data_IF_215757121158
#
_entry.id   IF_215757121158
#
_cell.length_a   1.000
_cell.length_b   1.000
_cell.length_c   1.000
_cell.angle_alpha   90.00
_cell.angle_beta   90.00
_cell.angle_gamma   90.00
#
_symmetry.space_group_name_H-M   'P 1'
#
loop_
_entity.id
_entity.type
_entity.pdbx_description
1 polymer ?
#
# COMPACT_ATOMS: atom_id res chain seq x y z
N UNK A 1 5.51 -18.71 -23.63
CA UNK A 1 5.67 -17.91 -22.58
C UNK A 1 5.24 -16.35 -23.06
N UNK A 2 4.91 -15.44 -22.18
CA UNK A 2 5.31 -14.00 -22.50
C UNK A 2 6.70 -14.26 -22.16
N UNK A 3 7.99 -13.33 -22.82
CA UNK A 3 9.07 -12.66 -22.26
C UNK A 3 8.98 -11.66 -21.11
N UNK A 4 9.62 -12.23 -20.20
CA UNK A 4 9.57 -11.10 -18.85
C UNK A 4 10.59 -9.90 -19.25
N UNK A 5 9.97 -8.60 -18.93
CA UNK A 5 10.51 -7.49 -19.67
C UNK A 5 11.51 -7.37 -18.22
N UNK A 6 12.63 -6.75 -18.96
CA UNK A 6 13.81 -5.86 -18.33
C UNK A 6 13.62 -4.38 -18.02
N UNK A 7 13.77 -4.21 -16.64
CA UNK A 7 13.25 -2.67 -16.66
C UNK A 7 13.90 -2.98 -14.87
N UNK A 8 14.43 -1.03 -14.47
CA UNK A 8 14.80 -0.78 -13.61
C UNK A 8 14.30 -1.11 -12.51
N UNK A 9 14.84 -1.51 -11.52
CA UNK A 9 14.34 -2.04 -10.05
C UNK A 9 13.47 -0.52 -9.55
N UNK A 10 13.73 0.95 -9.76
CA UNK A 10 12.61 1.86 -9.00
C UNK A 10 11.62 2.16 -10.52
N UNK A 11 11.97 1.53 -11.08
CA UNK A 11 10.44 1.78 -12.16
C UNK A 11 9.18 0.52 -11.80
N UNK A 12 9.80 -0.83 -11.45
CA UNK A 12 9.17 -1.87 -10.94
C UNK A 12 8.98 -1.65 -9.39
N UNK A 13 9.16 -1.18 -8.25
CA UNK A 13 8.79 -0.38 -7.23
C UNK A 13 7.75 0.83 -7.13
N UNK A 14 8.04 1.78 -8.24
CA UNK A 14 7.05 2.91 -8.55
C UNK A 14 5.70 1.89 -8.96
N UNK A 15 5.85 1.38 -9.52
CA UNK A 15 4.35 0.16 -10.50
C UNK A 15 3.68 -0.33 -9.27
N UNK A 16 4.47 -0.93 -7.96
CA UNK A 16 4.13 -1.26 -6.85
C UNK A 16 3.50 -0.60 -6.12
N UNK A 17 4.20 0.19 -5.67
CA UNK A 17 3.25 1.52 -5.00
C UNK A 17 2.40 1.88 -5.28
N UNK A 18 2.41 2.09 -6.88
CA UNK A 18 1.26 2.69 -7.43
C UNK A 18 0.00 2.30 -7.51
N UNK A 19 -0.04 0.82 -7.44
CA UNK A 19 -0.79 0.05 -7.46
C UNK A 19 -1.31 -0.72 -5.95
N UNK A 20 -0.58 -0.73 -5.23
CA UNK A 20 -0.62 -1.51 -3.96
C UNK A 20 -1.04 -0.50 -2.72
N UNK A 21 -0.25 0.59 -3.09
CA UNK A 21 -0.34 1.60 -1.76
C UNK A 21 -0.67 2.91 -2.59
N UNK A 22 -1.72 3.10 -3.60
CA UNK A 22 -2.36 4.30 -4.12
C UNK A 22 -3.55 3.73 -4.45
N UNK A 23 -3.40 3.32 -5.77
CA UNK A 23 -4.64 2.76 -6.84
C UNK A 23 -5.82 1.92 -6.46
N UNK A 24 -5.38 0.77 -5.59
CA UNK A 24 -6.38 -0.51 -4.96
C UNK A 24 -6.76 0.60 -3.86
N UNK A 25 -5.90 0.81 -3.00
CA UNK A 25 -6.84 1.93 -1.49
C UNK A 25 -7.79 2.90 -1.99
N UNK A 26 -7.41 4.03 -3.07
CA UNK A 26 -8.39 4.44 -3.43
C UNK A 26 -9.43 4.08 -4.07
N UNK A 27 -9.41 3.07 -5.07
CA UNK A 27 -11.09 2.72 -5.55
C UNK A 27 -11.42 1.74 -4.41
N UNK A 28 -10.74 0.79 -3.74
CA UNK A 28 -11.91 0.63 -2.60
C UNK A 28 -12.24 1.91 -1.99
N UNK A 29 -11.69 2.56 -1.24
CA UNK A 29 -12.07 3.68 -0.22
C UNK A 29 -13.24 4.65 -0.76
N UNK A 30 -12.98 4.74 -2.38
CA UNK A 30 -14.62 5.55 -2.73
C UNK A 30 -15.75 4.43 -2.61
N UNK A 31 -15.37 2.55 -2.86
CA UNK A 31 -16.61 2.10 -3.25
C UNK A 31 -17.07 1.89 -1.78
N UNK A 32 -16.22 1.59 -0.18
CA UNK A 32 -16.89 1.17 0.70
C UNK A 32 -17.27 2.62 1.44
N UNK A 33 -16.23 3.94 1.31
CA UNK A 33 -15.91 5.18 1.75
C UNK A 33 -17.74 6.18 1.72
N UNK A 34 -17.56 6.06 0.25
CA UNK A 34 -19.22 7.01 0.05
C UNK A 34 -20.17 6.27 0.83
N UNK A 35 -20.73 4.80 1.03
CA UNK A 35 -21.50 4.28 0.96
C UNK A 35 -21.76 4.62 3.16
N UNK A 36 -20.56 4.41 3.48
CA UNK A 36 -20.50 4.48 4.94
C UNK A 36 -20.93 5.65 5.14
N UNK A 37 -20.42 6.79 4.71
CA UNK A 37 -20.60 8.19 4.66
C UNK A 37 -21.99 8.52 4.49
N UNK A 38 -22.68 7.99 3.42
CA UNK A 38 -24.02 8.23 3.41
C UNK A 38 -24.90 7.33 4.36
N UNK A 39 -24.44 6.75 5.03
CA UNK A 39 -25.51 5.45 6.11
C UNK A 39 -25.76 5.83 7.30
N UNK A 40 -23.42 6.47 7.82
CA UNK A 40 -23.13 7.32 9.23
C UNK A 40 -23.56 8.10 9.32
N UNK A 41 -23.67 9.02 7.85
CA UNK A 41 -23.65 10.59 8.38
C UNK A 41 -22.01 11.14 8.66
N UNK A 42 -21.69 12.33 9.27
CA UNK A 42 -21.32 13.22 9.45
C UNK A 42 -20.38 13.22 10.61
N UNK A 43 -21.33 12.66 12.07
CA UNK A 43 -21.57 12.80 13.06
C UNK A 43 -20.59 11.48 13.75
N UNK A 44 -20.06 10.54 13.07
CA UNK A 44 -19.64 9.81 13.59
C UNK A 44 -18.14 9.42 12.92
N UNK A 45 -17.50 10.52 13.04
CA UNK A 45 -15.76 10.40 12.32
C UNK A 45 -15.16 9.79 13.35
N UNK A 46 -15.36 9.63 14.82
CA UNK A 46 -14.18 8.88 15.23
C UNK A 46 -14.45 7.00 15.07
N UNK A 47 -15.83 6.97 14.87
CA UNK A 47 -16.05 5.35 14.69
C UNK A 47 -15.54 5.34 13.08
N UNK A 48 -16.14 6.07 11.95
CA UNK A 48 -15.47 6.03 10.98
C UNK A 48 -13.41 5.84 10.81
N UNK A 49 -12.68 6.56 11.58
CA UNK A 49 -11.34 6.97 11.92
C UNK A 49 -11.05 5.35 12.15
N UNK A 50 -11.93 4.82 13.30
CA UNK A 50 -11.65 3.58 13.50
C UNK A 50 -11.48 2.20 12.79
N UNK A 51 -12.83 2.42 11.84
CA UNK A 51 -12.98 1.24 11.31
C UNK A 51 -11.66 1.33 10.25
N UNK A 52 -11.23 3.02 9.69
CA UNK A 52 -10.23 2.52 8.25
C UNK A 52 -9.07 2.18 9.36
N UNK A 53 -8.75 2.43 10.22
CA UNK A 53 -7.52 1.78 10.93
C UNK A 53 -7.17 0.24 11.25
N UNK A 54 -8.12 -0.29 10.94
CA UNK A 54 -8.67 -1.71 10.58
C UNK A 54 -8.44 -2.31 9.19
N UNK A 55 -9.53 -1.77 8.82
CA UNK A 55 -9.84 -1.82 7.53
C UNK A 55 -8.33 -1.69 6.35
N UNK A 56 -7.55 0.12 6.40
CA UNK A 56 -6.66 0.00 5.54
C UNK A 56 -5.62 -0.86 5.86
N UNK A 57 -4.71 -1.34 6.54
CA UNK A 57 -3.76 -2.44 6.36
C UNK A 57 -4.20 -3.74 5.67
N UNK A 58 -5.57 -3.91 5.96
CA UNK A 58 -5.61 -5.15 5.05
C UNK A 58 -6.67 -5.00 4.02
N UNK A 59 -6.47 -3.49 2.91
CA UNK A 59 -6.84 -3.40 1.82
C UNK A 59 -5.40 -3.40 1.23
N UNK A 60 -4.37 -2.92 2.16
CA UNK A 60 -3.54 -2.78 1.47
C UNK A 60 -2.68 -4.60 1.13
N UNK A 61 -3.36 -5.22 1.98
CA UNK A 61 -2.31 -6.74 1.82
C UNK A 61 -3.12 -6.96 0.37
N UNK A 62 -4.20 -6.90 0.32
CA UNK A 62 -5.04 -7.60 -1.19
C UNK A 62 -4.14 -6.51 -1.99
N UNK A 63 -3.86 -5.10 -2.25
CA UNK A 63 -3.32 -4.83 -2.79
C UNK A 63 -2.33 -4.86 -3.50
N UNK A 64 -1.43 -5.43 -1.99
CA UNK A 64 0.04 -5.75 -2.53
C UNK A 64 0.48 -7.33 -3.15
N UNK A 65 -0.71 -8.25 -2.91
CA UNK A 65 -1.07 -9.59 -3.43
C UNK A 65 -1.50 -9.22 -4.59
N UNK A 66 -2.07 -8.46 -5.09
CA UNK A 66 -2.42 -8.11 -6.45
C UNK A 66 -1.57 -7.89 -7.25
N UNK A 67 -0.60 -6.66 -6.84
CA UNK A 67 0.22 -6.24 -7.44
C UNK A 67 1.84 -7.19 -7.98
N UNK A 68 1.48 -7.71 -6.21
CA UNK A 68 3.17 -8.68 -6.67
C UNK A 68 2.78 -10.19 -7.48
N UNK A 69 1.87 -10.36 -7.94
CA UNK A 69 1.35 -11.36 -9.25
C UNK A 69 1.67 -10.61 -10.45
N UNK A 70 0.96 -9.54 -10.68
CA UNK A 70 1.32 -8.39 -11.82
C UNK A 70 3.06 -8.53 -12.49
N UNK A 71 3.33 -7.78 -11.04
CA UNK A 71 5.03 -7.78 -11.05
C UNK A 71 5.94 -8.82 -11.55
N UNK A 72 5.33 -10.03 -10.85
CA UNK A 72 6.29 -11.15 -10.92
C UNK A 72 5.64 -11.89 -12.67
N UNK A 73 4.95 -11.91 -12.86
CA UNK A 73 4.46 -11.94 -14.12
C UNK A 73 4.92 -11.37 -15.51
N UNK A 74 5.41 -10.16 -15.11
CA UNK A 74 5.52 -9.06 -16.22
C UNK A 74 6.97 -8.39 -16.38
N UNK A 75 7.70 -9.15 -15.38
CA UNK A 75 9.02 -8.32 -14.87
C UNK A 75 10.54 -9.32 -14.50
N UNK A 76 11.49 -9.31 -15.26
CA UNK A 76 12.46 -9.87 -14.37
C UNK A 76 13.29 -9.04 -13.58
N UNK A 77 13.26 -10.19 -11.87
CA UNK A 77 13.35 -9.51 -11.04
C UNK A 77 14.74 -9.62 -10.29
N UNK A 78 15.43 -9.05 -10.46
CA UNK A 78 17.11 -9.80 -9.85
C UNK A 78 17.32 -9.39 -8.64
N UNK A 79 16.57 -7.89 -8.09
CA UNK A 79 16.48 -8.09 -6.18
C UNK A 79 15.25 -7.38 -6.27
N UNK A 80 15.01 -8.15 -5.63
CA UNK A 80 13.27 -8.42 -4.70
C UNK A 80 13.31 -7.21 -3.70
N UNK A 81 14.83 -7.39 -2.90
CA UNK A 81 14.42 -6.44 -1.79
C UNK A 81 14.83 -4.98 -1.71
N UNK A 82 15.42 -4.57 -2.76
CA UNK A 82 15.90 -3.04 -3.46
C UNK A 82 14.05 -2.89 -3.70
N UNK A 83 13.72 -3.04 -4.61
CA UNK A 83 12.34 -3.02 -5.38
C UNK A 83 11.19 -3.12 -3.77
N UNK A 84 11.40 -3.86 -3.09
CA UNK A 84 10.03 -3.66 -1.57
C UNK A 84 10.58 -2.68 -1.10
N UNK A 85 11.65 -2.11 -0.32
CA UNK A 85 12.73 -1.33 0.28
C UNK A 85 12.16 0.11 -0.47
N UNK A 86 12.55 0.12 -1.87
CA UNK A 86 12.04 1.45 -2.78
C UNK A 86 10.25 2.11 -2.89
N UNK A 87 9.50 0.79 -2.92
CA UNK A 87 8.46 0.94 -2.45
C UNK A 87 7.61 1.29 -1.53
N UNK A 88 8.30 0.96 -0.33
CA UNK A 88 7.69 1.36 1.01
C UNK A 88 8.13 2.68 1.45
N UNK A 89 9.53 2.89 0.66
CA UNK A 89 9.90 4.21 1.29
C UNK A 89 9.07 5.06 0.66
N UNK A 90 8.19 4.93 -0.53
CA UNK A 90 7.27 5.71 -1.74
C UNK A 90 6.04 5.84 -0.60
N UNK A 91 5.55 4.68 0.10
CA UNK A 91 4.67 4.81 0.97
C UNK A 91 4.44 5.63 2.10
N UNK A 92 5.68 5.42 2.90
CA UNK A 92 5.68 6.39 3.78
C UNK A 92 6.21 7.73 3.27
N UNK A 93 6.97 8.39 2.48
CA UNK A 93 7.16 9.58 1.79
C UNK A 93 5.65 10.20 1.79
N UNK A 94 5.05 9.51 0.84
CA UNK A 94 3.59 10.07 0.29
C UNK A 94 2.62 10.18 1.48
N UNK A 95 2.11 8.95 1.65
CA UNK A 95 1.31 8.74 2.71
C UNK A 95 1.78 9.34 4.09
N UNK A 96 2.74 9.24 4.58
CA UNK A 96 3.26 9.41 5.74
C UNK A 96 3.45 11.09 6.00
N UNK A 97 4.14 11.74 4.82
CA UNK A 97 4.04 13.42 4.35
C UNK A 97 2.41 13.62 4.61
N UNK A 98 1.85 13.40 3.58
CA UNK A 98 0.31 13.87 3.91
C UNK A 98 -0.35 13.78 4.96
N UNK A 99 -0.05 13.11 6.01
CA UNK A 99 -0.52 12.95 7.48
C UNK A 99 -0.03 13.23 8.51
N UNK A 100 1.40 13.92 7.78
CA UNK A 100 2.45 14.44 8.77
C UNK A 100 1.57 16.09 8.97
N UNK A 101 1.87 16.29 7.21
CA UNK A 101 1.18 17.85 6.95
C UNK A 101 -0.16 18.14 7.99
N UNK A 102 -1.24 17.13 7.32
CA UNK A 102 -2.54 17.59 8.83
C UNK A 102 -2.27 17.33 10.10
N UNK A 103 -1.75 16.66 10.51
CA UNK A 103 -1.23 16.46 12.27
C UNK A 103 -0.69 18.03 12.23
N UNK A 104 -0.06 18.69 12.06
CA UNK A 104 0.86 19.90 11.81
C UNK A 104 -0.09 21.12 11.81
N UNK A 105 -1.17 21.01 10.49
CA UNK A 105 -2.50 21.85 10.30
C UNK A 105 -3.44 21.86 11.65
N UNK A 106 -3.34 20.65 11.96
CA UNK A 106 -4.58 20.36 12.91
C UNK A 106 -4.00 20.35 14.30
N UNK A 107 -2.46 20.77 14.74
CA UNK A 107 -2.18 20.66 16.26
C UNK A 107 -2.42 19.40 16.63
N UNK A 108 -1.94 18.32 16.39
CA UNK A 108 -1.83 16.69 16.57
C UNK A 108 -2.89 16.75 17.51
N UNK A 109 -4.40 17.27 16.83
CA UNK A 109 -5.64 16.35 17.31
C UNK A 109 -5.56 14.78 17.18
N UNK A 110 -6.67 14.59 17.87
CA UNK A 110 -6.71 12.65 18.08
C UNK A 110 -7.14 11.96 16.47
N UNK A 111 -7.61 12.85 15.68
CA UNK A 111 -7.58 12.11 14.61
C UNK A 111 -6.54 11.95 13.80
N UNK A 112 -5.44 13.06 13.66
CA UNK A 112 -4.22 13.41 13.03
C UNK A 112 -3.13 11.90 13.36
N UNK A 113 -3.12 12.38 14.69
CA UNK A 113 -3.01 11.05 15.12
C UNK A 113 -3.16 9.27 14.81
N UNK A 114 -4.21 9.20 14.81
CA UNK A 114 -4.57 8.28 14.36
C UNK A 114 -4.33 8.53 12.53
N UNK A 115 -4.27 8.97 12.20
CA UNK A 115 -4.05 8.76 10.51
C UNK A 115 -2.15 8.54 10.29
N UNK A 116 -1.68 9.14 11.41
CA UNK A 116 -0.04 8.78 11.39
C UNK A 116 0.28 6.94 12.03
N UNK A 117 -0.67 6.69 12.92
CA UNK A 117 -0.21 4.96 13.55
C UNK A 117 -1.16 4.04 12.23
N UNK A 118 -2.17 4.60 11.68
CA UNK A 118 -2.85 4.18 10.34
C UNK A 118 -1.28 3.80 9.03
N UNK A 119 -0.52 4.73 9.07
CA UNK A 119 0.42 4.77 8.12
C UNK A 119 1.16 4.03 8.41
N UNK A 120 1.67 3.99 9.81
CA UNK A 120 2.80 2.89 10.20
C UNK A 120 2.20 1.59 10.24
N UNK A 121 1.15 1.11 10.32
CA UNK A 121 0.34 -0.15 9.83
C UNK A 121 0.35 -0.52 8.71
N UNK A 122 0.34 0.28 7.70
CA UNK A 122 0.23 0.23 6.35
C UNK A 122 2.05 0.23 5.79
N UNK A 123 2.81 0.68 6.50
CA UNK A 123 3.89 0.68 5.92
C UNK A 123 4.36 -0.78 6.43
N UNK A 124 4.38 -1.51 7.42
CA UNK A 124 4.63 -2.87 8.15
C UNK A 124 3.78 -3.57 7.27
N UNK A 125 2.72 -3.96 7.38
CA UNK A 125 1.77 -4.72 6.53
C UNK A 125 2.36 -4.72 4.97
N UNK A 126 2.20 -3.54 4.17
CA UNK A 126 2.95 -3.43 2.87
C UNK A 126 4.35 -4.22 2.77
N UNK A 127 5.04 -3.84 3.90
CA UNK A 127 6.88 -4.07 3.07
C UNK A 127 6.62 -5.92 3.82
N UNK A 128 5.76 -6.66 4.95
CA UNK A 128 6.00 -7.98 5.44
C UNK A 128 5.34 -8.51 4.22
N UNK A 129 4.43 -8.53 3.83
CA UNK A 129 3.42 -8.82 2.95
C UNK A 129 3.95 -8.88 1.22
N UNK A 130 4.91 -7.40 1.00
CA UNK A 130 5.49 -7.33 -0.22
C UNK A 130 6.97 -8.68 -0.47
N UNK A 131 7.46 -8.97 0.87
CA UNK A 131 8.66 -9.78 1.09
C UNK A 131 8.11 -11.47 0.80
N UNK A 132 6.98 -11.58 1.06
CA UNK A 132 6.14 -12.63 1.04
C UNK A 132 6.11 -13.36 -0.50
N UNK A 133 5.35 -12.16 -0.93
CA UNK A 133 4.88 -12.67 -2.23
C UNK A 133 5.57 -11.98 -3.63
N UNK A 134 6.50 -10.99 -3.52
CA UNK A 134 7.68 -10.22 -4.41
C UNK A 134 8.93 -11.54 -4.28
N UNK A 135 9.43 -12.19 -5.50
CA UNK A 135 10.33 -13.18 -5.47
C UNK A 135 11.11 -12.67 -6.98
N UNK A 136 12.46 -13.12 -6.14
CA UNK A 136 13.24 -13.05 -7.68
C UNK A 136 12.50 -14.23 -8.80
N UNK A 137 13.72 -13.49 -9.83
CA UNK A 137 12.94 -14.86 -11.31
C UNK A 137 13.17 -15.91 -11.12
N UNK A 138 15.02 -16.17 -10.59
CA UNK A 138 15.32 -17.52 -10.41
C UNK A 138 14.48 -18.15 -9.11
N UNK A 139 14.51 -18.09 -8.55
CA UNK A 139 13.40 -18.84 -7.47
C UNK A 139 12.14 -19.22 -7.59
N UNK A 140 11.72 -18.48 -8.83
CA UNK A 140 10.47 -18.86 -9.62
C UNK A 140 10.81 -19.78 -10.40
N UNK A 141 11.52 -20.34 -11.12
CA UNK A 141 12.20 -20.92 -12.18
C UNK A 141 12.26 -22.63 -11.35
N UNK A 142 12.56 -22.34 -10.41
CA UNK A 142 13.19 -23.61 -9.60
C UNK A 142 12.14 -24.38 -8.97
N UNK A 143 10.91 -23.85 -8.88
CA UNK A 143 9.53 -23.91 -8.23
C UNK A 143 8.77 -24.50 -9.15
N UNK A 144 8.99 -24.41 -10.56
CA UNK A 144 7.70 -25.42 -11.35
C UNK A 144 8.71 -26.33 -12.26
#
# INVERSE_FOLDING_TARGET
MKEKKQSANWYIAATHYLTAGFAIPFVIGLIVGIPVFLILGKDEILLSNAVNLISAPIIVWLGVMYSAKYINKTYLIKDSQKIINLATIYLVIIAGGLNMRSAIMDNFDVVSILGIVRVVAMAIVFYITSKKYIKNTDELVVTQ
#
